data_IF_331823614430
#
_entry.id   IF_331823614430
#
_cell.length_a   1.000
_cell.length_b   1.000
_cell.length_c   1.000
_cell.angle_alpha   90.00
_cell.angle_beta   90.00
_cell.angle_gamma   90.00
#
_symmetry.space_group_name_H-M   'P 1'
#
loop_
_entity.id
_entity.type
_entity.pdbx_description
1 polymer ?
#
# COMPACT_ATOMS: atom_id res chain seq x y z
N UNK A 1 -17.80 16.81 8.21
CA UNK A 1 -16.79 16.39 6.85
C UNK A 1 -16.47 15.00 7.19
N UNK A 2 -16.90 14.12 6.13
CA UNK A 2 -16.70 12.43 6.07
C UNK A 2 -15.58 12.14 6.59
N UNK A 3 -15.41 11.06 7.22
CA UNK A 3 -14.55 10.42 8.11
C UNK A 3 -13.58 9.74 7.27
N UNK A 4 -13.71 9.86 6.01
CA UNK A 4 -12.92 8.83 4.70
C UNK A 4 -12.77 10.14 3.95
N UNK A 5 -12.86 11.07 3.76
CA UNK A 5 -12.74 12.32 3.38
C UNK A 5 -11.48 12.72 3.91
N UNK A 6 -11.26 12.96 5.16
CA UNK A 6 -10.63 13.39 5.92
C UNK A 6 -9.29 12.44 6.21
N UNK A 7 -9.63 11.17 6.00
CA UNK A 7 -8.59 10.55 5.99
C UNK A 7 -7.89 10.48 5.04
N UNK A 8 -8.52 10.39 3.38
CA UNK A 8 -7.61 10.20 1.90
C UNK A 8 -7.06 11.78 2.65
N UNK A 9 -7.35 12.89 2.84
CA UNK A 9 -6.37 13.66 2.88
C UNK A 9 -4.90 14.08 3.67
N UNK A 10 -5.72 13.18 4.85
CA UNK A 10 -4.39 13.00 6.12
C UNK A 10 -3.67 11.96 5.37
N UNK A 11 -3.68 10.95 4.74
CA UNK A 11 -2.64 9.75 4.19
C UNK A 11 -1.94 10.74 2.60
N UNK A 12 -2.87 11.61 2.22
CA UNK A 12 -2.10 12.13 0.93
C UNK A 12 -0.69 12.86 1.72
N UNK A 13 -1.35 13.69 2.54
CA UNK A 13 -0.77 14.47 3.04
C UNK A 13 0.95 14.09 4.34
N UNK A 14 0.41 12.81 4.44
CA UNK A 14 1.94 12.13 5.05
C UNK A 14 2.49 11.40 3.71
N UNK A 15 1.73 10.96 3.01
CA UNK A 15 3.10 10.64 1.46
C UNK A 15 3.68 12.14 1.32
N UNK A 16 3.21 12.82 1.04
CA UNK A 16 3.91 14.15 0.62
C UNK A 16 5.33 14.64 1.17
N UNK A 17 4.88 14.20 2.93
CA UNK A 17 5.98 14.83 3.85
C UNK A 17 6.97 13.68 3.95
N UNK A 18 6.81 12.42 3.55
CA UNK A 18 7.64 11.19 3.23
C UNK A 18 8.36 11.32 2.21
N UNK A 19 7.76 11.90 1.37
CA UNK A 19 8.91 12.52 0.05
C UNK A 19 10.01 13.26 -0.13
N UNK A 20 9.70 14.22 1.16
CA UNK A 20 10.01 15.67 1.20
C UNK A 20 11.38 14.65 2.00
N UNK A 21 10.79 13.94 2.96
CA UNK A 21 12.26 13.25 3.82
C UNK A 21 13.04 12.27 3.13
N UNK A 22 12.47 11.43 2.40
CA UNK A 22 13.20 10.73 1.23
C UNK A 22 14.49 11.46 0.47
N UNK A 23 13.83 13.04 -0.04
CA UNK A 23 14.51 13.84 -0.65
C UNK A 23 15.68 14.52 -0.07
N UNK A 24 15.15 14.94 1.43
CA UNK A 24 16.21 15.45 2.30
C UNK A 24 17.43 13.86 2.71
N UNK A 25 16.74 12.74 3.06
CA UNK A 25 17.92 11.78 2.90
C UNK A 25 18.72 11.22 1.75
N UNK A 26 18.29 11.55 0.66
CA UNK A 26 19.01 10.87 -0.49
C UNK A 26 19.84 12.46 -0.50
N UNK A 27 20.04 13.57 -0.13
CA UNK A 27 20.64 14.97 -0.34
C UNK A 27 21.62 14.83 0.47
N UNK A 28 21.64 13.96 1.71
CA UNK A 28 22.50 13.72 3.30
C UNK A 28 23.67 12.89 2.84
N UNK A 29 23.52 12.20 1.59
CA UNK A 29 24.69 11.32 1.31
C UNK A 29 24.88 10.19 2.88
N UNK A 30 23.91 10.17 3.59
CA UNK A 30 23.64 9.00 4.46
C UNK A 30 22.75 7.93 4.57
N UNK A 31 23.87 7.02 4.47
CA UNK A 31 23.53 6.03 3.65
C UNK A 31 22.41 4.76 4.82
N UNK A 32 22.47 5.20 6.16
CA UNK A 32 21.87 5.07 7.09
C UNK A 32 21.08 5.38 7.08
N UNK A 33 20.83 6.70 7.01
CA UNK A 33 19.22 7.71 6.91
C UNK A 33 18.33 7.54 6.02
N UNK A 34 19.00 6.86 4.45
CA UNK A 34 18.23 6.66 3.21
C UNK A 34 17.64 5.17 3.88
N UNK A 35 18.29 3.99 4.31
CA UNK A 35 17.85 3.04 4.82
C UNK A 35 16.49 2.85 6.00
N UNK A 36 16.72 3.98 6.87
CA UNK A 36 15.74 4.30 8.02
C UNK A 36 14.41 4.94 7.21
N UNK A 37 14.76 5.48 6.29
CA UNK A 37 13.16 6.76 5.94
C UNK A 37 12.63 5.79 4.50
N UNK A 38 13.70 4.53 3.86
CA UNK A 38 13.12 3.62 3.14
C UNK A 38 12.01 2.44 3.91
N UNK A 39 12.73 2.52 5.27
CA UNK A 39 11.28 1.59 6.12
C UNK A 39 10.47 2.50 6.53
N UNK A 40 10.33 3.36 6.51
CA UNK A 40 9.43 4.31 7.22
C UNK A 40 8.72 4.28 5.79
N UNK A 41 8.82 4.77 4.93
CA UNK A 41 8.35 4.71 3.86
C UNK A 41 7.36 3.28 3.40
N UNK A 42 8.09 2.16 3.27
CA UNK A 42 7.24 1.57 3.22
C UNK A 42 6.07 0.53 3.75
N UNK A 43 6.50 0.90 5.81
CA UNK A 43 5.55 1.00 6.30
C UNK A 43 4.50 2.19 5.98
N UNK A 44 4.56 3.33 5.30
CA UNK A 44 3.69 3.95 5.46
C UNK A 44 2.46 4.13 3.61
N UNK A 45 3.18 3.43 3.10
CA UNK A 45 2.71 2.87 1.42
C UNK A 45 1.97 1.70 1.68
N UNK A 46 2.24 0.67 2.95
CA UNK A 46 1.32 -0.21 3.25
C UNK A 46 -0.11 0.30 3.72
N UNK A 47 0.18 1.12 4.91
CA UNK A 47 -0.95 1.18 5.40
C UNK A 47 -1.76 2.55 4.83
N UNK A 48 -1.04 3.35 4.00
CA UNK A 48 -1.82 4.34 3.05
C UNK A 48 -2.20 3.58 1.81
N UNK A 49 -2.05 2.61 1.57
CA UNK A 49 -2.45 1.92 0.51
C UNK A 49 -3.76 1.48 0.50
N UNK A 50 -4.31 0.77 1.38
CA UNK A 50 -5.79 0.32 1.08
C UNK A 50 -6.79 1.38 1.87
N UNK A 51 -6.49 2.66 2.39
CA UNK A 51 -7.24 3.64 2.31
C UNK A 51 -7.46 4.50 0.99
N UNK A 52 -6.20 4.53 0.52
CA UNK A 52 -5.68 5.76 -1.27
C UNK A 52 -6.72 4.51 -2.12
N UNK A 53 -6.41 3.46 -1.98
CA UNK A 53 -6.72 2.44 -3.39
C UNK A 53 -7.75 1.20 -2.54
N UNK A 54 -8.65 1.34 -2.10
CA UNK A 54 -9.41 0.53 -1.21
C UNK A 54 -10.40 -0.20 -2.45
N UNK A 55 -10.63 0.52 -3.54
CA UNK A 55 -11.31 0.17 -4.59
C UNK A 55 -10.74 -0.92 -5.44
N UNK A 56 -8.88 -0.77 -5.76
CA UNK A 56 -8.31 -2.00 -6.24
C UNK A 56 -8.11 -2.69 -5.28
N UNK A 57 -8.14 -2.54 -3.81
CA UNK A 57 -7.65 -3.74 -3.15
C UNK A 57 -8.97 -4.87 -3.07
N UNK A 58 -9.93 -4.44 -3.32
CA UNK A 58 -10.99 -5.55 -3.31
C UNK A 58 -10.97 -5.67 -4.54
N UNK A 59 -10.51 -5.30 -5.70
CA UNK A 59 -10.63 -5.98 -6.86
C UNK A 59 -9.72 -7.24 -6.95
N UNK A 60 -8.65 -6.82 -6.49
CA UNK A 60 -7.52 -7.40 -6.49
C UNK A 60 -7.75 -8.81 -5.93
N UNK A 61 -8.24 -8.83 -4.27
CA UNK A 61 -8.64 -9.86 -3.68
C UNK A 61 -10.09 -10.77 -4.21
N UNK A 62 -10.94 -10.39 -5.29
CA UNK A 62 -12.07 -10.54 -5.70
C UNK A 62 -11.00 -11.66 -6.66
N UNK A 63 -10.24 -11.03 -7.68
CA UNK A 63 -9.31 -11.79 -8.64
C UNK A 63 -8.73 -13.12 -7.62
N UNK A 64 -8.32 -12.41 -6.33
CA UNK A 64 -7.29 -14.00 -5.80
C UNK A 64 -8.46 -14.85 -5.40
N UNK A 65 -9.85 -14.39 -4.96
CA UNK A 65 -10.84 -15.41 -4.49
C UNK A 65 -11.18 -16.27 -5.64
N UNK A 66 -11.48 -15.89 -7.00
CA UNK A 66 -12.18 -16.38 -8.09
C UNK A 66 -10.75 -17.24 -8.74
N UNK A 67 -9.72 -17.15 -8.70
CA UNK A 67 -8.60 -17.96 -8.68
C UNK A 67 -8.79 -19.33 -8.09
N UNK A 68 -8.86 -19.34 -6.60
CA UNK A 68 -9.03 -19.79 -5.71
C UNK A 68 -10.18 -21.17 -5.93
N UNK A 69 -11.25 -20.59 -6.49
CA UNK A 69 -12.52 -21.15 -6.45
C UNK A 69 -12.43 -22.06 -7.96
N UNK A 70 -11.26 -21.87 -8.87
CA UNK A 70 -11.10 -22.15 -9.96
C UNK A 70 -10.12 -23.38 -9.66
N UNK A 71 -9.44 -23.38 -9.40
CA UNK A 71 -8.49 -24.18 -8.57
C UNK A 71 -9.39 -25.42 -7.81
N UNK A 72 -9.91 -24.83 -7.00
CA UNK A 72 -10.44 -26.11 -5.78
C UNK A 72 -11.91 -26.62 -7.27
N UNK A 73 -12.27 -26.36 -8.22
CA UNK A 73 -12.93 -26.53 -9.36
C UNK A 73 -12.45 -27.63 -10.03
N UNK A 74 -11.16 -27.35 -10.48
CA UNK A 74 -10.64 -28.42 -11.14
C UNK A 74 -10.09 -29.48 -10.31
N UNK A 75 -10.06 -29.42 -8.92
CA UNK A 75 -9.61 -30.54 -8.21
C UNK A 75 -10.60 -31.51 -8.15
N UNK A 76 -11.66 -30.70 -7.99
CA UNK A 76 -13.15 -31.65 -7.59
C UNK A 76 -13.31 -32.29 -9.18
N UNK A 77 -13.29 -31.57 -9.94
CA UNK A 77 -13.65 -32.59 -11.53
C UNK A 77 -12.74 -33.03 -11.58
N UNK A 78 -11.41 -33.67 -11.41
CA UNK A 78 -10.32 -34.81 -11.15
C UNK A 78 -10.86 -35.88 -10.46
N UNK A 79 -11.67 -36.04 -9.62
CA UNK A 79 -12.08 -36.81 -8.60
C UNK A 79 -13.58 -37.30 -9.10
#
# INVERSE_FOLDING_TARGET
MDGMLARKIIYSLLLFIDVIGVGVALMSGNSVFCIVMGVITLGLYFKSYPVLFKADVEERERKRELRRQEMIKRDAARH
#
